data_IF_425316244749
#
_entry.id   IF_425316244749
#
_cell.length_a   1.000
_cell.length_b   1.000
_cell.length_c   1.000
_cell.angle_alpha   90.00
_cell.angle_beta   90.00
_cell.angle_gamma   90.00
#
_symmetry.space_group_name_H-M   'P 1'
#
loop_
_entity.id
_entity.type
_entity.pdbx_description
1 polymer ?
#
# COMPACT_ATOMS: atom_id res chain seq x y z
N UNK A 1 6.40 -13.38 5.87
CA UNK A 1 5.42 -13.17 4.55
C UNK A 1 6.14 -11.70 4.09
N UNK A 2 5.86 -11.68 3.20
CA UNK A 2 6.32 -10.26 1.90
C UNK A 2 4.53 -10.10 1.22
N UNK A 3 4.42 -8.71 1.08
CA UNK A 3 3.12 -8.40 0.95
C UNK A 3 3.27 -6.78 0.04
N UNK A 4 2.67 -6.71 -1.57
CA UNK A 4 3.09 -5.23 -2.16
C UNK A 4 1.07 -4.99 -2.10
N UNK A 5 1.21 -3.61 -1.25
CA UNK A 5 -0.03 -2.79 -1.65
C UNK A 5 0.08 -2.30 -2.97
N UNK A 6 -1.34 -2.00 -3.69
CA UNK A 6 -1.84 -1.95 -4.55
C UNK A 6 -2.52 -1.16 -4.85
N UNK A 7 -2.95 0.36 -4.08
CA UNK A 7 -4.30 0.09 -3.88
C UNK A 7 -4.58 0.91 -5.35
N UNK A 8 -4.48 1.70 -6.17
CA UNK A 8 -4.98 2.23 -7.26
C UNK A 8 -5.53 0.75 -8.22
N UNK A 9 -4.93 -0.25 -8.14
CA UNK A 9 -5.17 -1.65 -8.91
C UNK A 9 -6.55 -2.18 -8.00
N UNK A 10 -6.57 -1.92 -6.91
CA UNK A 10 -7.65 -2.52 -6.10
C UNK A 10 -8.91 -1.33 -6.57
N UNK A 11 -8.66 -0.13 -6.59
CA UNK A 11 -9.84 0.90 -6.92
C UNK A 11 -10.06 0.82 -8.61
N UNK A 12 -9.42 0.05 -9.54
CA UNK A 12 -9.68 0.49 -10.43
C UNK A 12 -10.53 -1.13 -10.94
N UNK A 13 -10.08 -2.28 -9.79
CA UNK A 13 -10.92 -3.71 -10.36
C UNK A 13 -12.27 -3.95 -9.51
N UNK A 14 -12.38 -3.32 -8.18
CA UNK A 14 -13.29 -3.70 -7.58
C UNK A 14 -13.01 -5.16 -6.34
N UNK A 15 -11.76 -5.19 -6.14
CA UNK A 15 -10.85 -6.20 -5.67
C UNK A 15 -11.47 -5.95 -4.01
N UNK A 16 -11.50 -4.88 -3.27
CA UNK A 16 -12.38 -4.85 -2.19
C UNK A 16 -10.99 -5.30 -1.15
N UNK A 17 -9.73 -5.14 -1.91
CA UNK A 17 -8.30 -5.05 -0.85
C UNK A 17 -8.41 -3.43 0.28
N UNK A 18 -8.83 -2.60 -0.16
CA UNK A 18 -9.01 -1.44 0.45
C UNK A 18 -10.01 -1.39 1.90
N UNK A 19 -11.09 -2.57 1.61
CA UNK A 19 -12.09 -2.13 2.71
C UNK A 19 -11.74 -4.29 3.76
N UNK A 20 -11.00 -5.22 3.01
CA UNK A 20 -10.95 -6.38 3.49
C UNK A 20 -10.22 -6.71 3.62
N UNK A 21 -8.61 -5.95 2.96
CA UNK A 21 -7.63 -6.16 3.32
C UNK A 21 -6.81 -5.69 4.49
N UNK A 22 -5.85 -5.79 4.54
CA UNK A 22 -4.74 -5.85 5.98
C UNK A 22 -3.38 -5.19 5.85
N UNK A 23 -3.36 -4.69 5.08
CA UNK A 23 -2.78 -3.91 4.76
C UNK A 23 -1.95 -2.83 5.76
N UNK A 24 -2.85 -2.09 6.57
CA UNK A 24 -2.60 -1.40 7.56
C UNK A 24 -2.06 -2.37 9.39
N UNK A 25 -2.76 -3.25 8.86
CA UNK A 25 -2.75 -4.12 10.11
C UNK A 25 -1.65 -5.04 9.60
N UNK A 26 -0.94 -5.35 8.83
CA UNK A 26 0.43 -5.95 8.53
C UNK A 26 1.67 -5.15 8.80
N UNK A 27 1.57 -3.76 8.43
CA UNK A 27 2.15 -2.98 8.96
C UNK A 27 2.48 -2.47 10.60
N UNK A 28 1.50 -2.68 11.34
CA UNK A 28 1.28 -2.77 12.52
C UNK A 28 2.39 -4.35 13.21
N UNK A 29 1.93 -4.96 12.55
CA UNK A 29 2.59 -6.61 12.91
C UNK A 29 3.93 -6.49 12.64
N UNK A 30 4.39 -5.18 11.72
CA UNK A 30 5.69 -5.66 11.17
C UNK A 30 5.89 -6.86 10.03
N UNK A 31 4.42 -7.02 9.56
CA UNK A 31 5.47 -7.60 8.12
C UNK A 31 5.70 -6.72 7.45
N UNK A 32 7.06 -7.09 6.31
CA UNK A 32 6.99 -6.18 5.34
C UNK A 32 6.31 -6.22 3.95
N UNK A 33 5.69 -4.84 4.42
CA UNK A 33 4.38 -4.47 2.69
C UNK A 33 5.70 -3.33 2.33
N UNK A 34 5.06 -3.62 1.17
CA UNK A 34 5.75 -2.75 -0.11
C UNK A 34 4.55 -1.96 -0.66
N UNK A 35 4.89 -0.93 -1.84
CA UNK A 35 4.02 -0.09 -2.66
C UNK A 35 4.45 -0.53 -3.99
N UNK A 36 3.46 -0.99 -4.83
CA UNK A 36 3.68 -1.19 -6.78
C UNK A 36 2.06 -0.64 -6.96
N UNK A 37 2.39 -0.09 -7.92
CA UNK A 37 1.08 0.27 -9.37
C UNK A 37 0.57 -0.66 -9.21
N UNK A 38 0.94 -1.87 -10.18
CA UNK A 38 0.23 -3.44 -10.91
C UNK A 38 0.03 -2.55 -11.95
N UNK A 39 0.51 -1.83 -12.97
CA UNK A 39 -0.07 -0.72 -14.03
C UNK A 39 -0.77 -1.38 -14.90
N UNK A 40 -0.60 -2.81 -15.28
CA UNK A 40 -1.56 -3.69 -15.99
C UNK A 40 -2.61 -3.45 -16.00
N UNK A 41 -3.20 -3.72 -14.24
CA UNK A 41 -4.65 -3.20 -13.81
C UNK A 41 -4.89 -2.25 -13.70
N UNK A 42 -3.98 -1.16 -13.45
CA UNK A 42 -4.90 0.64 -13.15
C UNK A 42 -4.91 1.38 -14.37
N UNK A 43 -3.47 1.41 -15.18
CA UNK A 43 -2.87 2.16 -15.81
C UNK A 43 -2.01 3.03 -15.65
N UNK A 44 -1.74 2.86 -13.84
CA UNK A 44 -1.04 4.00 -13.40
C UNK A 44 0.48 3.01 -12.87
N UNK A 45 1.21 4.39 -13.21
CA UNK A 45 2.98 4.27 -12.63
C UNK A 45 3.69 5.13 -12.04
N UNK A 46 2.70 6.29 -11.59
CA UNK A 46 3.19 7.32 -10.75
C UNK A 46 3.06 6.88 -9.18
N UNK A 47 4.11 6.26 -8.74
CA UNK A 47 4.39 6.11 -7.37
C UNK A 47 4.07 6.83 -6.51
N UNK A 48 3.70 8.52 -6.53
CA UNK A 48 3.88 9.54 -5.84
C UNK A 48 1.93 9.13 -5.50
N UNK A 49 1.50 9.01 -6.65
CA UNK A 49 0.24 9.03 -6.34
C UNK A 49 -0.26 7.49 -5.39
N UNK A 50 0.37 6.20 -5.97
CA UNK A 50 0.10 5.32 -5.13
C UNK A 50 0.21 5.45 -3.38
N UNK A 51 1.67 5.91 -3.25
CA UNK A 51 1.82 6.70 -1.85
C UNK A 51 0.72 7.49 -1.23
N UNK A 52 0.23 8.60 -2.14
CA UNK A 52 -1.02 9.18 -1.63
C UNK A 52 -2.37 8.36 -1.75
N UNK A 53 -2.48 7.62 -2.51
CA UNK A 53 -4.16 6.58 -2.46
C UNK A 53 -3.88 5.35 -0.99
N UNK A 54 -2.41 5.13 -1.11
CA UNK A 54 -2.40 4.01 0.27
C UNK A 54 -2.84 4.64 1.85
N UNK A 55 -1.79 6.35 1.44
CA UNK A 55 -2.19 7.53 2.68
C UNK A 55 -3.93 7.28 3.20
N UNK A 56 -4.70 7.26 1.86
CA UNK A 56 -5.80 8.06 1.87
C UNK A 56 -6.85 7.02 2.14
N UNK A 57 -6.80 6.63 1.48
CA UNK A 57 -7.95 5.58 1.15
C UNK A 57 -7.98 4.56 2.55
N UNK A 58 -6.91 4.09 3.44
CA UNK A 58 -6.80 3.22 4.43
C UNK A 58 -7.65 4.09 5.28
N UNK A 59 -7.16 5.28 5.13
CA UNK A 59 -7.59 6.25 6.68
C UNK A 59 -9.13 6.65 6.75
N UNK A 60 -9.66 6.64 5.23
CA UNK A 60 -11.00 6.98 5.41
C UNK A 60 -11.42 5.99 5.53
N UNK A 61 -11.49 4.34 5.28
CA UNK A 61 -11.84 3.05 5.48
C UNK A 61 -11.71 2.75 6.70
N UNK A 62 -11.06 2.90 7.57
CA UNK A 62 -10.75 2.64 9.02
C UNK A 62 -11.21 3.58 9.91
N UNK A 63 -11.53 4.68 9.42
CA UNK A 63 -12.04 6.21 10.43
C UNK A 63 -11.04 6.40 11.20
N UNK A 64 -10.02 6.21 10.82
CA UNK A 64 -8.59 6.59 12.03
C UNK A 64 -7.31 7.08 11.09
N UNK A 65 -7.54 8.72 11.00
CA UNK A 65 -6.16 9.71 10.50
C UNK A 65 -4.45 8.85 10.35
N UNK A 66 -4.20 7.93 11.51
CA UNK A 66 -3.16 8.26 11.93
C UNK A 66 -2.58 6.23 10.92
N UNK A 67 -3.09 5.27 10.61
CA UNK A 67 -3.10 4.44 9.76
C UNK A 67 -1.97 3.63 9.02
N UNK A 68 -1.63 5.10 7.91
CA UNK A 68 -0.94 5.21 7.15
C UNK A 68 -0.67 6.60 7.19
N UNK A 69 0.21 7.17 8.29
CA UNK A 69 0.85 7.87 8.11
C UNK A 69 2.44 8.50 7.01
N UNK A 70 2.74 9.55 6.46
CA UNK A 70 2.89 10.22 5.28
C UNK A 70 4.64 9.85 5.40
N UNK A 71 5.12 9.61 6.15
CA UNK A 71 6.27 9.38 6.43
C UNK A 71 6.57 7.45 6.32
N UNK A 72 5.32 7.18 6.66
CA UNK A 72 5.11 5.23 6.30
C UNK A 72 4.95 5.15 4.72
N UNK A 73 4.05 6.08 4.68
CA UNK A 73 3.67 5.73 3.11
C UNK A 73 5.10 5.85 2.32
N UNK A 74 6.31 6.43 2.65
CA UNK A 74 7.54 6.54 2.01
C UNK A 74 8.39 5.58 1.82
N UNK A 75 8.40 5.10 3.61
CA UNK A 75 9.17 4.03 3.58
C UNK A 75 8.86 2.68 2.79
N UNK A 76 7.24 2.54 2.51
CA UNK A 76 6.59 1.37 1.95
C UNK A 76 6.86 1.45 0.45
N UNK A 77 7.25 2.96 -0.18
CA UNK A 77 7.29 2.78 -1.04
C UNK A 77 9.41 2.74 -1.82
N UNK A 78 9.96 2.92 -0.50
CA UNK A 78 11.23 3.03 -0.64
C UNK A 78 12.29 1.69 -0.08
N UNK A 79 12.88 1.90 1.27
CA UNK A 79 13.32 0.90 2.03
C UNK A 79 12.77 -0.36 2.08
N UNK A 80 11.14 -0.39 2.51
CA UNK A 80 10.98 -1.51 2.96
C UNK A 80 10.32 -2.36 1.21
N UNK A 81 9.83 -1.66 0.13
CA UNK A 81 10.22 -2.16 -0.88
C UNK A 81 11.91 -2.46 -1.48
N UNK A 82 12.62 -2.08 -1.10
CA UNK A 82 14.10 -2.57 -1.47
C UNK A 82 14.33 -4.08 -0.77
N UNK A 83 13.93 -4.09 0.49
CA UNK A 83 13.75 -5.11 1.56
C UNK A 83 13.26 -5.90 1.14
N UNK A 84 11.63 -6.19 0.43
CA UNK A 84 10.92 -7.18 -0.30
C UNK A 84 11.59 -7.81 -1.23
N UNK A 85 12.67 -6.51 -1.95
CA UNK A 85 12.83 -7.27 -3.66
C UNK A 85 14.20 -7.84 -3.24
N UNK A 86 15.25 -7.58 -2.11
CA UNK A 86 16.49 -8.29 -1.86
C UNK A 86 16.52 -8.98 -0.68
N UNK A 87 15.48 -9.42 -0.17
CA UNK A 87 14.85 -10.76 0.54
C UNK A 87 14.36 -11.84 -1.02
N UNK A 88 15.29 -12.77 -1.04
CA UNK A 88 14.70 -14.05 -1.38
C UNK A 88 13.74 -14.64 -1.46
#
# INVERSE_FOLDING_TARGET
MKVVCAPSSSLHNDYGNIVQGKIPEMLEMGVAVGLGSNHTSSGIIDIVLEMFLASKVYKEVRTNASVIPPERSIEIATINGCTLCAMG
#
